data_IF_261813795891
#
_entry.id   IF_261813795891
#
_cell.length_a   1.000
_cell.length_b   1.000
_cell.length_c   1.000
_cell.angle_alpha   90.00
_cell.angle_beta   90.00
_cell.angle_gamma   90.00
#
_symmetry.space_group_name_H-M   'P 1'
#
loop_
_entity.id
_entity.type
_entity.pdbx_description
1 polymer ?
#
# COMPACT_ATOMS: atom_id res chain seq x y z
N UNK A 1 6.13 0.74 -0.65
CA UNK A 1 5.68 0.23 -2.20
C UNK A 1 4.18 -0.16 -1.48
N UNK A 2 2.96 0.12 -2.46
CA UNK A 2 1.41 -0.46 -2.09
C UNK A 2 1.28 -1.36 -2.35
N UNK A 3 0.52 -2.74 -1.64
CA UNK A 3 0.44 -3.99 -2.09
C UNK A 3 -0.92 -4.48 -3.21
N UNK A 4 0.29 -4.00 -3.94
CA UNK A 4 -0.36 -4.32 -5.40
C UNK A 4 -0.24 -5.54 -5.82
N UNK A 5 -1.14 -6.84 -6.36
CA UNK A 5 -1.59 -7.58 -6.96
C UNK A 5 -0.35 -7.98 -8.01
N UNK A 6 0.24 -9.05 -7.63
CA UNK A 6 1.68 -9.12 -8.55
C UNK A 6 1.15 -9.69 -9.90
N UNK A 7 -0.23 -10.27 -10.22
CA UNK A 7 -0.74 -10.18 -11.63
C UNK A 7 -0.38 -9.37 -12.65
N UNK A 8 -1.08 -7.51 -12.08
CA UNK A 8 -1.24 -6.89 -13.36
C UNK A 8 0.22 -6.71 -13.61
N UNK A 9 0.98 -6.47 -12.58
CA UNK A 9 2.73 -6.14 -12.52
C UNK A 9 3.34 -7.07 -13.70
N UNK A 10 2.89 -8.44 -13.69
CA UNK A 10 3.75 -9.65 -14.51
C UNK A 10 2.91 -9.05 -16.17
N UNK A 11 2.00 -8.77 -16.37
CA UNK A 11 1.16 -8.91 -17.67
C UNK A 11 1.72 -7.21 -18.24
N UNK A 12 1.68 -6.21 -17.28
CA UNK A 12 2.31 -5.09 -17.30
C UNK A 12 4.09 -5.21 -18.05
N UNK A 13 4.87 -5.72 -17.46
CA UNK A 13 6.21 -6.26 -17.77
C UNK A 13 5.76 -6.94 -19.02
N UNK A 14 5.63 -7.75 -19.47
CA UNK A 14 5.26 -8.67 -20.44
C UNK A 14 4.26 -7.53 -21.93
N UNK A 15 3.61 -6.86 -21.23
CA UNK A 15 3.15 -5.81 -22.66
C UNK A 15 4.51 -4.98 -23.41
N UNK A 16 5.12 -4.65 -21.97
CA UNK A 16 6.24 -4.06 -22.22
C UNK A 16 7.35 -4.47 -23.07
N UNK A 17 7.20 -6.00 -22.71
CA UNK A 17 8.45 -6.34 -23.59
C UNK A 17 7.87 -7.02 -25.37
N UNK A 18 6.18 -6.44 -25.03
CA UNK A 18 5.74 -6.99 -26.45
C UNK A 18 5.68 -8.31 -26.53
N UNK A 19 5.67 -8.99 -25.73
CA UNK A 19 5.93 -10.83 -25.86
C UNK A 19 4.23 -11.62 -25.52
N UNK A 20 3.79 -12.56 -26.50
CA UNK A 20 2.32 -13.08 -26.10
C UNK A 20 2.72 -13.65 -24.67
N UNK A 21 1.82 -13.89 -24.10
CA UNK A 21 1.53 -15.13 -23.04
C UNK A 21 2.13 -16.51 -23.17
N UNK A 22 1.92 -16.85 -24.35
CA UNK A 22 2.42 -18.17 -25.23
C UNK A 22 4.14 -18.45 -25.13
N UNK A 23 4.41 -16.73 -25.74
CA UNK A 23 5.98 -16.88 -25.76
C UNK A 23 6.62 -17.01 -24.56
N UNK A 24 6.17 -16.32 -23.47
CA UNK A 24 7.00 -16.24 -21.87
C UNK A 24 6.42 -17.32 -21.22
N UNK A 25 5.42 -18.16 -21.71
CA UNK A 25 5.01 -19.53 -21.05
C UNK A 25 5.95 -20.91 -21.69
N UNK A 26 6.15 -20.36 -22.45
CA UNK A 26 7.63 -21.68 -23.29
C UNK A 26 8.59 -21.11 -22.63
N UNK A 27 9.13 -20.12 -22.65
CA UNK A 27 10.64 -19.65 -22.05
C UNK A 27 10.09 -19.62 -20.52
N UNK A 28 9.34 -19.77 -19.50
CA UNK A 28 9.20 -19.75 -18.89
C UNK A 28 8.98 -21.52 -17.94
N UNK A 29 8.93 -22.00 -18.94
CA UNK A 29 8.21 -23.54 -19.36
C UNK A 29 7.37 -23.73 -18.21
N UNK A 30 6.39 -23.12 -18.10
CA UNK A 30 4.94 -22.85 -17.24
C UNK A 30 3.93 -23.08 -18.34
N UNK A 31 3.08 -23.27 -18.12
CA UNK A 31 1.60 -23.54 -19.02
C UNK A 31 0.91 -22.06 -18.80
N UNK A 32 0.67 -21.92 -20.61
CA UNK A 32 -0.01 -20.86 -21.04
C UNK A 32 -1.52 -20.41 -19.99
N UNK A 33 -2.28 -21.21 -19.50
CA UNK A 33 -3.17 -21.24 -18.60
C UNK A 33 -3.11 -20.70 -17.60
N UNK A 34 -1.86 -21.17 -16.67
CA UNK A 34 -1.38 -20.83 -15.58
C UNK A 34 -1.01 -19.48 -15.40
N UNK A 35 -0.40 -18.93 -16.28
CA UNK A 35 0.51 -17.82 -16.65
C UNK A 35 -0.93 -16.87 -16.65
N UNK A 36 -1.60 -16.82 -17.52
CA UNK A 36 -2.89 -16.52 -17.70
C UNK A 36 -4.35 -15.57 -16.61
N UNK A 37 -3.98 -17.19 -16.10
CA UNK A 37 -4.38 -16.73 -14.87
C UNK A 37 -4.13 -16.06 -13.80
N UNK A 38 -2.58 -16.27 -13.25
CA UNK A 38 -1.96 -15.50 -12.71
C UNK A 38 -1.74 -13.45 -13.17
N UNK A 39 -1.54 -13.49 -14.39
CA UNK A 39 -2.07 -12.17 -14.76
C UNK A 39 -3.51 -11.53 -14.71
N UNK A 40 -4.01 -12.42 -14.53
CA UNK A 40 -5.62 -11.96 -13.90
C UNK A 40 -5.11 -11.83 -12.08
N UNK A 41 -4.88 -12.20 -11.80
CA UNK A 41 -4.67 -12.06 -10.20
C UNK A 41 -5.30 -13.57 -9.70
N UNK A 42 -5.52 -14.33 -10.29
CA UNK A 42 -6.17 -15.82 -9.81
C UNK A 42 -4.99 -16.96 -9.71
N UNK A 43 -4.77 -17.33 -8.43
CA UNK A 43 -4.27 -18.23 -8.02
C UNK A 43 -2.77 -17.93 -7.17
N UNK A 44 -1.82 -18.80 -6.41
CA UNK A 44 -1.20 -18.45 -5.49
C UNK A 44 -0.13 -19.29 -6.63
N UNK A 45 0.89 -17.87 -7.00
CA UNK A 45 2.30 -18.38 -7.72
C UNK A 45 3.51 -18.73 -6.53
N UNK A 46 4.11 -20.04 -6.81
CA UNK A 46 5.72 -20.27 -5.73
C UNK A 46 6.78 -19.27 -6.37
N UNK A 47 7.01 -19.36 -5.41
CA UNK A 47 8.95 -18.33 -5.45
C UNK A 47 9.35 -18.90 -6.87
N UNK A 48 9.89 -20.39 -6.47
CA UNK A 48 10.18 -20.70 -8.12
C UNK A 48 9.66 -20.90 -9.24
N UNK A 49 8.62 -20.29 -9.49
CA UNK A 49 7.20 -19.55 -10.47
C UNK A 49 7.66 -18.10 -11.14
N UNK A 50 7.56 -17.34 -9.92
CA UNK A 50 8.03 -16.30 -9.80
C UNK A 50 9.54 -15.83 -10.32
N UNK A 51 10.72 -17.29 -9.96
CA UNK A 51 11.80 -16.64 -10.10
C UNK A 51 11.89 -17.22 -11.74
N UNK A 52 11.42 -18.18 -12.69
CA UNK A 52 10.96 -18.44 -13.88
C UNK A 52 10.34 -17.75 -14.30
N UNK A 53 9.58 -16.91 -14.19
CA UNK A 53 8.73 -15.53 -14.86
C UNK A 53 9.68 -14.66 -15.30
N UNK A 54 10.42 -13.88 -13.96
CA UNK A 54 11.41 -12.94 -13.88
C UNK A 54 12.45 -13.31 -14.93
N UNK A 55 13.43 -14.10 -15.01
CA UNK A 55 14.42 -14.90 -15.87
C UNK A 55 14.09 -14.75 -17.30
N UNK A 56 12.34 -15.27 -17.84
CA UNK A 56 12.04 -15.15 -19.23
C UNK A 56 11.61 -13.71 -19.26
N UNK A 57 11.37 -12.94 -18.66
CA UNK A 57 10.65 -11.36 -18.65
C UNK A 57 12.30 -10.66 -18.38
N UNK A 58 13.07 -11.54 -18.37
CA UNK A 58 14.47 -10.44 -18.34
C UNK A 58 14.71 -9.64 -16.73
N UNK A 59 14.20 -10.30 -15.80
CA UNK A 59 14.08 -9.15 -14.91
C UNK A 59 14.78 -9.82 -13.51
N UNK A 60 14.89 -8.99 -12.63
CA UNK A 60 15.40 -9.69 -11.22
C UNK A 60 14.45 -10.16 -10.14
N UNK A 61 14.51 -11.25 -9.42
CA UNK A 61 13.11 -11.26 -8.78
C UNK A 61 13.87 -11.12 -6.93
N UNK A 62 13.59 -10.15 -6.61
CA UNK A 62 14.32 -9.78 -4.87
C UNK A 62 12.66 -9.89 -3.97
N UNK A 63 13.43 -10.78 -2.73
CA UNK A 63 12.18 -10.98 -1.90
C UNK A 63 12.64 -10.58 -0.96
N UNK A 64 11.94 -9.78 -0.26
CA UNK A 64 12.51 -8.82 1.24
C UNK A 64 11.49 -9.05 2.20
N UNK A 65 12.09 -9.28 3.31
CA UNK A 65 11.30 -9.44 5.18
C UNK A 65 11.37 -8.14 5.71
N UNK A 66 10.00 -7.59 5.67
CA UNK A 66 9.75 -6.46 6.90
C UNK A 66 9.45 -6.89 8.25
N UNK A 67 9.57 -6.40 8.91
CA UNK A 67 9.48 -6.85 10.68
C UNK A 67 8.15 -6.03 10.67
N UNK A 68 7.78 -5.14 10.07
CA UNK A 68 6.86 -3.54 10.46
C UNK A 68 5.52 -4.89 10.03
N UNK A 69 4.74 -4.58 10.95
CA UNK A 69 3.14 -5.11 11.24
C UNK A 69 2.47 -4.60 10.31
N UNK A 70 1.90 -4.83 9.12
CA UNK A 70 1.13 -4.27 7.84
C UNK A 70 0.53 -3.16 8.54
N UNK A 71 0.86 -2.12 7.88
CA UNK A 71 -0.12 -0.99 8.65
C UNK A 71 -1.66 -1.57 8.80
N UNK A 72 -2.11 -1.44 9.92
CA UNK A 72 -3.25 -1.90 10.73
C UNK A 72 -4.09 -2.57 9.35
N UNK A 73 -4.52 -3.78 9.22
CA UNK A 73 -5.24 -4.41 7.97
C UNK A 73 -6.66 -4.90 9.29
N UNK A 74 -6.70 -3.94 10.36
CA UNK A 74 -8.32 -3.74 11.07
C UNK A 74 -8.93 -2.95 10.16
N UNK A 75 -10.70 -2.77 9.95
CA UNK A 75 -11.78 -2.39 9.89
C UNK A 75 -11.43 -0.83 10.14
N UNK A 76 -11.14 0.44 8.94
CA UNK A 76 -10.87 1.34 9.37
C UNK A 76 -12.00 1.85 10.37
N UNK A 77 -12.20 2.66 11.80
CA UNK A 77 -13.11 2.84 11.99
C UNK A 77 -14.30 4.04 11.14
N UNK A 78 -15.19 4.21 11.32
CA UNK A 78 -16.13 5.16 10.29
C UNK A 78 -15.67 6.58 10.89
N UNK A 79 -16.00 6.47 11.89
CA UNK A 79 -15.36 8.18 12.24
C UNK A 79 -14.12 8.57 12.13
N UNK A 80 -13.06 7.74 11.21
CA UNK A 80 -11.30 8.39 10.67
C UNK A 80 -11.70 8.00 9.39
N UNK A 81 -13.01 7.55 8.71
CA UNK A 81 -13.09 7.39 7.15
C UNK A 81 -13.96 9.13 6.96
N UNK A 82 -14.58 9.35 8.08
CA UNK A 82 -15.31 10.67 8.18
C UNK A 82 -14.47 11.85 8.12
N UNK A 83 -13.43 11.95 8.86
CA UNK A 83 -12.43 12.49 9.56
C UNK A 83 -11.48 12.60 7.87
N UNK A 84 -11.15 11.70 7.08
CA UNK A 84 -10.33 11.23 6.39
C UNK A 84 -11.20 11.77 5.01
N UNK A 85 -11.98 11.93 4.68
CA UNK A 85 -12.78 12.83 4.01
C UNK A 85 -13.02 14.28 4.05
N UNK A 86 -12.58 14.78 5.19
CA UNK A 86 -13.00 16.51 5.07
C UNK A 86 -11.76 17.33 4.17
N UNK A 87 -11.96 18.08 3.78
CA UNK A 87 -11.34 19.65 3.45
C UNK A 87 -10.20 19.84 4.24
N UNK A 88 -10.60 19.95 5.66
CA UNK A 88 -9.56 20.20 6.74
C UNK A 88 -8.73 19.19 6.83
N UNK A 89 -8.85 17.65 7.11
CA UNK A 89 -7.61 16.76 6.95
C UNK A 89 -6.93 16.69 5.97
N UNK A 90 -7.57 17.17 4.59
CA UNK A 90 -6.65 17.39 3.70
C UNK A 90 -5.57 18.25 3.61
N UNK A 91 -5.95 19.48 4.58
CA UNK A 91 -5.49 20.58 5.02
C UNK A 91 -4.28 19.97 6.02
N UNK A 92 -4.26 20.13 7.22
CA UNK A 92 -3.74 19.38 7.93
C UNK A 92 -2.11 18.50 7.20
N UNK A 93 -2.85 17.45 6.16
CA UNK A 93 -1.76 16.63 5.51
C UNK A 93 -0.76 17.26 5.24
N UNK A 94 -1.15 17.95 3.68
CA UNK A 94 -0.60 18.72 3.25
C UNK A 94 0.56 19.12 4.22
N UNK A 95 -0.14 20.31 5.44
CA UNK A 95 1.20 21.56 6.21
C UNK A 95 1.97 20.46 7.00
N UNK A 96 1.84 19.45 7.39
CA UNK A 96 2.55 18.42 8.55
C UNK A 96 3.51 17.75 6.71
N UNK A 97 2.96 17.74 5.97
CA UNK A 97 3.77 17.04 4.81
C UNK A 97 5.40 18.04 4.25
N UNK A 98 4.53 19.24 4.12
CA UNK A 98 5.74 20.29 3.74
C UNK A 98 6.78 20.29 4.27
N UNK A 99 6.31 20.21 6.19
CA UNK A 99 7.07 20.61 7.36
C UNK A 99 8.19 19.31 7.05
N UNK A 100 8.00 18.13 6.79
CA UNK A 100 8.80 17.22 6.93
C UNK A 100 9.13 16.87 5.83
N UNK A 101 8.90 17.05 4.57
CA UNK A 101 9.68 17.13 3.02
C UNK A 101 9.59 15.81 2.61
N UNK A 102 7.84 15.33 3.02
CA UNK A 102 7.37 14.08 2.97
C UNK A 102 6.17 14.25 1.46
N UNK A 103 5.55 13.19 0.94
CA UNK A 103 4.47 13.18 0.19
C UNK A 103 2.75 13.24 0.79
N UNK A 104 2.52 14.62 0.62
CA UNK A 104 0.89 14.74 1.28
C UNK A 104 0.11 12.89 1.41
N UNK A 105 0.02 12.34 1.03
CA UNK A 105 -0.50 11.20 0.62
C UNK A 105 -0.05 9.93 1.77
N UNK A 106 1.09 9.91 1.98
CA UNK A 106 1.85 9.29 2.51
C UNK A 106 1.84 9.84 3.95
N UNK A 107 1.26 11.16 4.35
CA UNK A 107 1.70 11.62 5.70
C UNK A 107 0.07 11.37 5.78
N UNK A 108 -0.73 11.45 5.04
CA UNK A 108 -2.59 11.02 5.37
C UNK A 108 -2.44 9.53 5.47
N UNK A 109 -2.14 8.94 4.77
CA UNK A 109 -2.49 7.37 5.03
C UNK A 109 -1.80 7.06 6.63
N UNK A 110 -0.62 7.66 7.05
CA UNK A 110 0.30 7.33 8.55
C UNK A 110 -0.92 7.96 9.17
N UNK A 111 -1.39 9.63 9.29
CA UNK A 111 -2.02 9.56 9.99
C UNK A 111 -3.71 8.95 10.05
N UNK A 112 -4.13 8.36 9.25
CA UNK A 112 -5.20 7.72 9.43
C UNK A 112 -5.00 6.37 10.06
N UNK A 113 -3.87 5.69 9.89
CA UNK A 113 -2.98 4.66 10.58
C UNK A 113 -3.14 4.70 12.10
N UNK A 114 -2.50 5.82 12.18
CA UNK A 114 -2.31 6.35 14.16
C UNK A 114 -3.85 6.35 14.44
N UNK A 115 -4.54 6.92 13.72
CA UNK A 115 -6.30 7.11 14.16
C UNK A 115 -6.86 5.88 14.79
N UNK A 116 -6.51 4.79 13.35
CA UNK A 116 -7.08 3.42 13.54
C UNK A 116 -6.40 2.67 14.73
N UNK A 117 -5.04 2.98 15.20
CA UNK A 117 -4.34 2.41 16.48
C UNK A 117 -4.73 3.09 17.37
N UNK A 118 -4.96 4.03 17.70
CA UNK A 118 -5.73 5.08 18.66
C UNK A 118 -7.08 4.78 18.89
N UNK A 119 -7.81 4.43 18.53
CA UNK A 119 -9.55 3.91 18.64
C UNK A 119 -9.13 1.87 18.87
N UNK A 120 -8.15 1.43 18.55
CA UNK A 120 -8.18 0.09 19.15
C UNK A 120 -7.62 0.42 20.53
N UNK A 121 -6.28 1.33 20.83
CA UNK A 121 -6.18 1.71 22.34
C UNK A 121 -6.80 2.20 23.23
N UNK A 122 -7.83 2.43 23.14
CA UNK A 122 -9.19 3.73 23.56
C UNK A 122 -9.82 2.09 23.92
N UNK A 123 -10.17 1.18 23.09
CA UNK A 123 -10.94 0.22 23.54
C UNK A 123 -12.57 0.68 22.83
N UNK A 124 -12.96 1.89 22.27
CA UNK A 124 -13.89 2.46 21.59
C UNK A 124 -13.55 3.81 20.90
N UNK A 125 -14.78 3.69 19.93
CA UNK A 125 -14.66 4.67 18.83
C UNK A 125 -14.39 6.35 19.26
N UNK A 126 -13.70 7.11 18.72
CA UNK A 126 -13.69 8.34 19.70
C UNK A 126 -14.44 9.38 18.48
N UNK A 127 -15.10 10.71 19.29
CA UNK A 127 -16.03 11.08 17.76
C UNK A 127 -15.14 12.23 16.94
N UNK A 128 -15.62 12.95 16.34
CA UNK A 128 -15.00 13.81 15.25
C UNK A 128 -14.17 14.81 15.78
N UNK A 129 -14.51 15.69 16.95
CA UNK A 129 -14.24 16.09 17.85
C UNK A 129 -12.91 15.92 18.34
N UNK A 130 -12.66 14.78 18.93
CA UNK A 130 -11.74 14.09 19.61
C UNK A 130 -10.33 13.97 18.54
N UNK A 131 -10.77 13.50 17.11
CA UNK A 131 -9.77 13.58 16.33
C UNK A 131 -8.94 15.17 16.24
N UNK A 132 -10.15 15.79 15.81
CA UNK A 132 -9.64 17.04 15.69
C UNK A 132 -8.50 17.62 16.77
N UNK A 133 -8.25 17.11 18.09
CA UNK A 133 -7.95 17.55 18.97
C UNK A 133 -6.52 16.89 18.92
N UNK A 134 -6.78 15.58 18.29
CA UNK A 134 -5.41 15.06 18.41
C UNK A 134 -4.45 15.34 17.20
N UNK A 135 -5.38 15.60 15.98
CA UNK A 135 -4.43 15.97 14.78
C UNK A 135 -4.13 17.86 14.99
N UNK A 136 -4.72 18.46 15.84
CA UNK A 136 -4.58 19.73 16.09
C UNK A 136 -3.15 19.58 17.39
N UNK A 137 -2.87 18.71 17.83
CA UNK A 137 -1.84 18.22 19.13
C UNK A 137 -0.35 18.16 18.06
N UNK A 138 -0.99 16.98 17.49
CA UNK A 138 0.31 16.58 16.29
C UNK A 138 0.77 17.92 15.19
N UNK A 139 0.18 19.06 14.89
CA UNK A 139 0.56 20.02 13.89
C UNK A 139 1.31 20.63 14.98
N UNK A 140 0.53 21.09 16.31
CA UNK A 140 1.28 21.75 17.21
C UNK A 140 2.85 21.34 17.70
N UNK A 141 2.83 20.23 17.81
CA UNK A 141 4.32 19.69 18.43
C UNK A 141 5.19 20.09 16.97
N UNK A 142 4.80 19.88 15.84
CA UNK A 142 5.35 19.82 14.56
C UNK A 142 6.06 21.56 14.35
N UNK A 143 4.55 22.37 14.39
CA UNK A 143 5.19 23.58 14.75
C UNK A 143 5.95 24.20 15.65
N UNK A 144 6.36 23.30 16.48
CA UNK A 144 7.10 24.01 18.13
C UNK A 144 7.87 22.18 18.52
N UNK A 145 8.90 21.99 18.00
CA UNK A 145 10.24 20.86 18.58
C UNK A 145 10.32 21.61 19.57
N UNK A 146 10.76 20.40 20.30
CA UNK A 146 11.81 20.53 21.85
C UNK A 146 13.26 20.85 21.09
#
# INVERSE_FOLDING_TARGET
>A
MPNEPIGPRLRALRQASGRTVASVAADAGLSVPYIANLENGRGNPTTNALGRLASALGTELSIGFSSDPPATAGPTPQSVVKLSRSKRFRATAAALAEKSGQDPQDVAARLIGACALLTEALGHEAGEHDWWRVLDALVLIAEHPA
#
